data_IF_656389016030
#
_entry.id   IF_656389016030
#
_cell.length_a   1.000
_cell.length_b   1.000
_cell.length_c   1.000
_cell.angle_alpha   90.00
_cell.angle_beta   90.00
_cell.angle_gamma   90.00
#
_symmetry.space_group_name_H-M   'P 1'
#
loop_
_entity.id
_entity.type
_entity.pdbx_description
1 polymer ?
#
# COMPACT_ATOMS: atom_id res chain seq x y z
N UNK A 1 -7.49 14.77 -18.37
CA UNK A 1 -6.16 14.19 -19.09
C UNK A 1 -4.66 14.59 -18.06
N UNK A 2 -4.57 13.86 -17.25
CA UNK A 2 -3.40 14.17 -16.57
C UNK A 2 -2.43 13.71 -17.22
N UNK A 3 -1.33 14.89 -17.77
CA UNK A 3 0.13 14.23 -18.07
C UNK A 3 1.33 13.68 -16.48
N UNK A 4 1.60 12.91 -16.50
CA UNK A 4 2.37 12.32 -15.31
C UNK A 4 3.44 13.52 -14.63
N UNK A 5 3.11 13.67 -13.35
CA UNK A 5 3.46 14.53 -12.79
C UNK A 5 5.26 14.40 -12.47
N UNK A 6 5.88 15.73 -12.80
CA UNK A 6 7.07 15.13 -12.15
C UNK A 6 7.64 15.08 -11.01
N UNK A 7 8.53 13.96 -10.87
CA UNK A 7 8.54 12.92 -9.96
C UNK A 7 10.16 13.18 -9.08
N UNK A 8 10.17 13.41 -7.97
CA UNK A 8 11.56 13.53 -7.44
C UNK A 8 11.75 12.67 -6.06
N UNK A 9 12.40 12.12 -5.79
CA UNK A 9 12.60 11.21 -4.67
C UNK A 9 13.51 12.18 -3.42
N UNK A 10 12.91 11.82 -2.18
CA UNK A 10 13.38 12.82 -1.18
C UNK A 10 13.15 11.29 0.04
N UNK A 11 13.84 11.61 1.50
CA UNK A 11 13.51 11.22 2.54
C UNK A 11 12.17 11.54 3.53
N UNK A 12 11.52 10.58 3.48
CA UNK A 12 10.32 10.48 3.53
C UNK A 12 9.60 11.89 4.84
N UNK A 13 10.84 12.24 6.05
CA UNK A 13 11.21 12.54 6.68
C UNK A 13 10.91 13.78 6.31
N UNK A 14 11.55 14.41 4.95
CA UNK A 14 11.81 15.89 4.61
C UNK A 14 9.97 16.03 3.64
N UNK A 15 9.97 15.25 3.30
CA UNK A 15 8.93 15.50 2.14
C UNK A 15 7.50 16.41 2.56
N UNK A 16 7.37 16.26 3.83
CA UNK A 16 6.14 17.24 4.43
C UNK A 16 6.68 18.48 4.46
N UNK A 17 7.71 18.51 4.98
CA UNK A 17 8.35 19.98 4.99
C UNK A 17 8.28 21.33 3.35
N UNK A 18 9.13 19.96 2.68
CA UNK A 18 8.94 20.57 1.01
C UNK A 18 7.82 21.24 0.76
N UNK A 19 7.02 20.36 1.06
CA UNK A 19 5.24 20.67 0.71
C UNK A 19 5.29 22.04 1.53
N UNK A 20 5.39 21.89 2.38
CA UNK A 20 4.85 23.01 3.42
C UNK A 20 5.89 24.39 2.91
N UNK A 21 7.30 24.39 2.71
CA UNK A 21 7.65 25.30 1.98
C UNK A 21 7.07 25.73 0.64
N UNK A 22 6.34 24.95 0.28
CA UNK A 22 6.07 25.36 -1.35
C UNK A 22 6.81 24.92 -2.54
N UNK A 23 8.28 23.72 -2.30
CA UNK A 23 9.43 23.11 -3.06
C UNK A 23 8.26 22.43 -3.88
N UNK A 24 7.63 21.75 -3.75
CA UNK A 24 6.57 20.60 -4.20
C UNK A 24 5.05 21.12 -4.05
N UNK A 25 3.96 20.54 -4.91
CA UNK A 25 2.63 20.83 -4.84
C UNK A 25 2.24 19.69 -3.93
N UNK A 26 2.68 18.48 -3.85
CA UNK A 26 2.01 17.72 -3.19
C UNK A 26 3.43 16.12 -2.53
N UNK A 27 3.43 15.14 -1.93
CA UNK A 27 3.93 14.32 -1.37
C UNK A 27 3.26 13.00 -1.45
N UNK A 28 4.60 12.08 -1.67
CA UNK A 28 3.64 10.21 -1.57
C UNK A 28 4.81 10.01 -0.56
N UNK A 29 3.81 9.55 0.41
CA UNK A 29 4.34 8.54 1.49
C UNK A 29 3.87 7.44 1.55
N UNK A 30 4.64 6.24 1.11
CA UNK A 30 4.49 4.60 1.61
C UNK A 30 4.78 3.90 3.20
N UNK A 31 4.62 2.96 2.87
CA UNK A 31 4.71 2.20 4.53
C UNK A 31 4.42 3.04 5.60
N UNK A 32 5.84 2.54 6.64
CA UNK A 32 5.95 3.10 8.05
C UNK A 32 5.81 4.66 8.29
N UNK A 33 6.19 5.43 7.12
CA UNK A 33 6.95 6.85 7.03
C UNK A 33 4.91 7.33 6.60
N UNK A 34 4.05 6.99 6.08
CA UNK A 34 2.54 7.54 5.74
C UNK A 34 2.01 6.48 7.41
N UNK A 35 2.53 6.03 8.07
CA UNK A 35 1.81 5.81 8.85
C UNK A 35 2.03 6.58 10.35
N UNK A 36 3.14 6.80 10.01
CA UNK A 36 3.54 7.69 11.37
C UNK A 36 3.41 9.09 10.96
N UNK A 37 3.13 9.58 9.83
CA UNK A 37 2.53 10.81 9.23
C UNK A 37 1.75 11.22 9.42
N UNK A 38 0.55 10.11 9.16
CA UNK A 38 -0.62 10.54 9.60
C UNK A 38 -1.29 10.57 10.61
N UNK A 39 -0.79 9.95 12.42
CA UNK A 39 -0.84 10.02 13.33
C UNK A 39 0.10 11.36 13.74
N UNK A 40 1.15 12.20 12.83
CA UNK A 40 1.71 13.02 13.99
C UNK A 40 0.77 14.53 13.24
N UNK A 41 0.81 15.28 14.70
CA UNK A 41 -0.07 16.34 14.70
C UNK A 41 0.11 17.56 13.49
N UNK A 42 1.44 17.38 12.38
CA UNK A 42 1.61 18.03 11.13
C UNK A 42 0.71 17.65 10.43
N UNK A 43 -0.25 16.35 10.12
CA UNK A 43 -0.83 15.50 9.12
C UNK A 43 -2.16 16.69 9.29
N UNK A 44 -2.45 17.45 9.88
CA UNK A 44 -4.22 18.12 9.91
C UNK A 44 -3.38 19.60 9.02
N UNK A 45 -2.31 19.44 8.03
CA UNK A 45 -1.93 20.76 7.92
C UNK A 45 -2.06 20.43 6.26
N UNK A 46 -2.08 19.22 6.26
CA UNK A 46 -2.45 18.83 4.67
C UNK A 46 -3.96 18.21 4.60
N UNK A 47 -3.63 18.41 3.45
CA UNK A 47 -5.05 17.09 3.01
C UNK A 47 -4.71 15.92 2.17
N UNK A 48 -5.03 15.17 3.03
CA UNK A 48 -4.56 13.54 3.14
C UNK A 48 -5.28 12.86 1.94
N UNK A 49 -4.69 11.95 1.23
CA UNK A 49 -5.46 11.33 0.23
C UNK A 49 -5.14 9.69 0.64
N UNK A 50 -5.42 8.35 1.26
CA UNK A 50 -5.29 7.64 0.90
C UNK A 50 -5.89 6.81 -0.23
N UNK A 51 -4.52 6.22 -1.08
CA UNK A 51 -4.15 5.89 -2.43
C UNK A 51 -5.39 4.23 -2.57
N UNK A 52 -5.07 3.95 -2.07
CA UNK A 52 -5.96 2.27 -1.78
C UNK A 52 -7.11 3.20 -1.81
N UNK A 53 -8.33 3.61 -0.80
CA UNK A 53 -9.38 4.27 -0.51
C UNK A 53 -9.20 4.96 -1.83
N UNK A 54 -8.47 5.62 -2.26
CA UNK A 54 -9.54 6.27 -3.77
C UNK A 54 -9.07 5.08 -4.83
N UNK A 55 -8.54 4.76 -5.29
CA UNK A 55 -8.71 3.19 -5.82
C UNK A 55 -10.40 2.53 -5.93
N UNK A 56 -10.45 2.13 -4.52
CA UNK A 56 -11.43 1.12 -4.21
C UNK A 56 -12.88 2.40 -5.11
N UNK A 57 -12.61 3.78 -4.66
CA UNK A 57 -14.18 4.56 -4.80
C UNK A 57 -13.49 4.78 -6.54
N UNK A 58 -12.74 5.00 -7.17
CA UNK A 58 -12.54 5.05 -8.40
C UNK A 58 -13.27 3.60 -9.53
N UNK A 59 -12.51 2.37 -9.19
CA UNK A 59 -12.69 1.11 -9.56
C UNK A 59 -13.75 0.36 -8.65
N UNK A 60 -14.16 0.97 -7.54
CA UNK A 60 -14.97 -0.61 -6.80
C UNK A 60 -14.42 -1.60 -6.73
N UNK A 61 -13.06 -2.13 -6.60
CA UNK A 61 -12.27 -3.17 -6.62
C UNK A 61 -11.47 -3.15 -5.50
N UNK A 62 -10.50 -4.19 -4.98
CA UNK A 62 -9.66 -3.91 -4.06
C UNK A 62 -8.42 -3.27 -4.68
N UNK A 63 -7.02 -2.67 -4.05
CA UNK A 63 -6.11 -2.45 -4.31
C UNK A 63 -4.93 -3.59 -4.06
N UNK A 64 -4.01 -4.24 -5.12
CA UNK A 64 -3.37 -4.87 -4.41
C UNK A 64 -1.94 -4.71 -4.38
N UNK A 65 -1.10 -4.56 -3.46
CA UNK A 65 -0.13 -3.59 -2.99
C UNK A 65 0.79 -4.65 -3.21
N UNK A 66 1.04 -6.05 -3.17
CA UNK A 66 2.03 -7.08 -2.96
C UNK A 66 1.41 -8.19 -3.34
N UNK A 67 2.49 -9.21 -4.23
CA UNK A 67 2.37 -10.80 -4.91
C UNK A 67 3.82 -11.46 -4.25
N UNK A 68 3.63 -12.56 -3.80
CA UNK A 68 4.64 -13.93 -4.34
C UNK A 68 4.74 -13.82 -5.54
N UNK A 69 5.64 -13.82 -6.36
CA UNK A 69 6.14 -14.35 -7.87
C UNK A 69 7.24 -14.77 -7.76
N UNK A 70 7.36 -15.62 -8.19
CA UNK A 70 8.57 -16.81 -8.93
C UNK A 70 8.64 -17.15 -10.41
N UNK A 71 9.54 -17.22 -11.01
CA UNK A 71 9.87 -17.49 -12.29
C UNK A 71 8.87 -19.37 -12.70
N UNK A 72 8.57 -19.31 -13.61
CA UNK A 72 7.68 -20.38 -13.83
C UNK A 72 8.66 -21.72 -14.02
N UNK A 73 9.89 -21.42 -14.17
CA UNK A 73 10.61 -22.50 -14.41
C UNK A 73 10.95 -23.02 -13.57
N UNK A 74 11.09 -22.45 -12.06
CA UNK A 74 12.00 -22.67 -10.88
C UNK A 74 10.42 -22.47 -9.69
N UNK A 75 9.22 -23.65 -9.69
CA UNK A 75 8.62 -23.04 -9.10
C UNK A 75 8.78 -23.58 -7.63
N UNK A 76 8.39 -22.57 -6.47
CA UNK A 76 8.83 -22.76 -5.13
C UNK A 76 7.56 -23.90 -4.74
N UNK A 77 7.71 -24.55 -3.64
CA UNK A 77 6.22 -25.00 -3.18
C UNK A 77 5.11 -23.90 -2.06
N UNK A 78 3.97 -24.19 -2.56
CA UNK A 78 3.44 -23.59 -1.75
C UNK A 78 2.98 -23.49 -0.03
N UNK A 79 3.04 -24.47 -0.05
CA UNK A 79 3.14 -25.51 1.28
C UNK A 79 3.61 -24.32 2.34
N UNK A 80 5.22 -24.24 1.79
CA UNK A 80 5.86 -23.07 3.33
C UNK A 80 5.28 -21.60 3.42
N UNK A 81 4.67 -20.94 2.64
CA UNK A 81 4.04 -20.21 2.89
C UNK A 81 2.69 -20.19 3.02
N UNK A 82 2.48 -20.72 3.08
CA UNK A 82 0.76 -20.95 3.12
C UNK A 82 0.91 -21.80 4.71
N UNK A 83 1.98 -22.30 5.64
CA UNK A 83 1.63 -22.93 6.51
C UNK A 83 2.76 -21.06 7.44
N UNK A 84 3.48 -20.89 6.54
CA UNK A 84 3.76 -19.54 7.28
C UNK A 84 2.98 -18.48 7.77
N UNK A 85 1.48 -18.64 6.63
CA UNK A 85 1.25 -17.51 6.82
C UNK A 85 -0.17 -17.70 7.94
N UNK A 86 -0.75 -19.23 7.64
CA UNK A 86 -1.42 -19.81 8.83
C UNK A 86 -1.17 -19.45 10.26
N UNK A 87 0.46 -20.09 10.25
CA UNK A 87 1.01 -19.53 11.37
C UNK A 87 0.77 -17.97 12.13
N UNK A 88 1.08 -17.02 11.18
CA UNK A 88 0.92 -15.39 11.70
C UNK A 88 0.17 -14.95 12.16
N UNK A 89 -1.64 -15.41 11.34
CA UNK A 89 -2.89 -15.52 11.29
C UNK A 89 -3.16 -16.15 12.57
N UNK A 90 -2.58 -17.60 12.83
CA UNK A 90 -3.15 -17.83 14.42
C UNK A 90 -2.46 -16.81 15.72
N UNK A 91 -1.91 -15.86 15.40
CA UNK A 91 -0.74 -15.04 16.54
C UNK A 91 -0.60 -13.19 16.12
N UNK A 92 -1.68 -13.30 15.23
CA UNK A 92 -2.41 -11.77 14.94
C UNK A 92 -2.21 -10.83 16.54
N UNK A 93 -2.37 -10.88 17.37
CA UNK A 93 -2.62 -9.82 18.29
C UNK A 93 -0.83 -9.96 18.77
N UNK A 94 -0.24 -10.93 18.97
CA UNK A 94 1.55 -10.91 19.25
C UNK A 94 1.70 -10.48 18.46
N UNK A 95 1.61 -10.49 17.48
CA UNK A 95 2.63 -9.62 15.96
C UNK A 95 2.04 -7.85 16.08
N UNK A 96 0.96 -7.77 16.78
CA UNK A 96 0.39 -6.40 16.79
C UNK A 96 1.53 -5.98 17.30
N UNK A 97 1.53 -6.61 18.73
CA UNK A 97 2.19 -5.98 20.67
C UNK A 97 3.20 -5.90 20.07
N UNK A 98 4.04 -6.40 19.28
CA UNK A 98 5.25 -5.62 18.73
C UNK A 98 5.57 -4.56 18.16
N UNK A 99 4.62 -4.24 17.19
CA UNK A 99 4.34 -2.75 16.50
C UNK A 99 4.66 -1.12 17.45
N UNK A 100 5.00 -0.37 16.95
CA UNK A 100 4.96 0.98 17.13
C UNK A 100 3.69 1.76 17.55
N UNK A 101 2.88 0.71 16.37
CA UNK A 101 1.60 1.70 15.92
C UNK A 101 0.30 1.17 17.12
N UNK A 102 -0.04 2.07 17.66
CA UNK A 102 -1.37 1.77 18.27
C UNK A 102 -2.75 1.03 17.70
N UNK A 103 -2.50 1.03 16.23
CA UNK A 103 -3.53 0.19 15.52
C UNK A 103 -2.99 -0.36 14.57
N UNK A 104 -2.21 -1.35 14.83
CA UNK A 104 -1.66 -2.53 14.26
C UNK A 104 -2.22 -3.57 14.24
N UNK A 105 -3.25 -4.09 15.48
CA UNK A 105 -4.38 -4.93 15.52
C UNK A 105 -5.30 -5.21 14.53
N UNK A 106 -5.74 -3.99 14.55
CA UNK A 106 -6.86 -3.61 13.18
C UNK A 106 -6.11 -3.42 11.62
N UNK A 107 -5.12 -3.15 11.72
CA UNK A 107 -4.26 -2.61 10.37
C UNK A 107 -4.08 -3.95 10.01
N UNK A 108 -3.73 -5.37 10.64
CA UNK A 108 -3.37 -6.35 10.06
C UNK A 108 -4.16 -7.23 10.21
N UNK A 109 -5.96 -7.37 10.67
CA UNK A 109 -6.64 -7.76 10.69
C UNK A 109 -7.87 -7.49 9.94
N UNK A 110 -7.96 -6.21 9.74
CA UNK A 110 -9.27 -5.60 9.36
C UNK A 110 -9.04 -4.96 7.87
N UNK A 111 -7.85 -4.70 7.46
CA UNK A 111 -7.57 -3.87 6.72
C UNK A 111 -6.39 -4.43 5.81
N UNK A 112 -5.57 -5.03 6.07
CA UNK A 112 -4.86 -6.53 4.89
C UNK A 112 -5.82 -7.81 4.91
N UNK A 113 -5.64 -7.72 3.34
CA UNK A 113 -6.23 -9.01 2.81
C UNK A 113 -5.16 -9.96 2.10
N UNK A 114 -4.94 -10.91 2.98
CA UNK A 114 -3.63 -11.84 2.70
C UNK A 114 -3.73 -12.80 1.47
N UNK A 115 -5.04 -12.88 1.14
CA UNK A 115 -5.95 -14.29 0.17
C UNK A 115 -6.19 -13.59 -1.52
N UNK A 116 -5.46 -14.04 -2.66
CA UNK A 116 -5.55 -13.53 -3.56
C UNK A 116 -6.70 -14.52 -4.46
N UNK A 117 -8.02 -14.05 -4.38
CA UNK A 117 -9.40 -14.54 -4.53
C UNK A 117 -9.86 -13.78 -6.13
N UNK A 118 -10.95 -13.75 -6.38
CA UNK A 118 -11.57 -13.27 -7.89
C UNK A 118 -11.15 -11.83 -7.88
N UNK A 119 -11.79 -11.16 -6.73
CA UNK A 119 -11.78 -9.78 -6.71
C UNK A 119 -10.68 -9.25 -7.10
N UNK A 120 -9.33 -9.68 -6.37
CA UNK A 120 -8.01 -9.22 -6.25
C UNK A 120 -7.25 -9.43 -7.89
N UNK A 121 -7.69 -10.83 -8.19
CA UNK A 121 -7.50 -10.57 -9.76
C UNK A 121 -8.17 -10.02 -10.90
N UNK A 122 -9.35 -9.55 -10.61
CA UNK A 122 -9.93 -8.55 -11.53
C UNK A 122 -9.20 -7.08 -10.91
N UNK A 123 -9.09 -7.17 -9.84
CA UNK A 123 -8.45 -5.74 -9.66
C UNK A 123 -6.60 -5.80 -10.09
N UNK A 124 -6.22 -6.83 -10.34
CA UNK A 124 -4.65 -6.59 -11.44
C UNK A 124 -4.88 -6.38 -12.43
N UNK A 125 -6.22 -7.28 -12.93
CA UNK A 125 -6.23 -6.89 -14.86
C UNK A 125 -6.56 -5.77 -14.82
N UNK A 126 -7.48 -4.92 -14.01
CA UNK A 126 -8.12 -3.65 -14.06
C UNK A 126 -6.86 -2.65 -13.84
N UNK A 127 -5.77 -2.80 -12.94
CA UNK A 127 -4.75 -1.98 -13.05
C UNK A 127 -4.09 -2.11 -13.85
N UNK A 128 -3.61 -3.38 -14.48
CA UNK A 128 -3.04 -3.51 -16.19
C UNK A 128 -3.48 -2.70 -17.50
N UNK A 129 -4.90 -3.32 -17.37
CA UNK A 129 -5.50 -2.26 -18.15
C UNK A 129 -5.16 -0.51 -18.04
N UNK A 130 -5.73 0.30 -16.62
CA UNK A 130 -5.15 1.54 -16.74
C UNK A 130 -3.72 1.71 -17.32
N UNK A 131 -2.61 0.99 -16.90
CA UNK A 131 -1.38 1.38 -17.13
C UNK A 131 -1.27 1.46 -18.50
N UNK A 132 -1.98 0.40 -19.16
CA UNK A 132 -1.72 -0.07 -21.07
C UNK A 132 -2.41 1.31 -21.20
N UNK A 133 -3.67 1.80 -20.79
CA UNK A 133 -4.15 2.65 -21.18
C UNK A 133 -3.47 4.06 -21.29
N UNK A 134 -2.50 4.28 -20.33
CA UNK A 134 -1.70 5.33 -20.42
C UNK A 134 -0.09 5.17 -20.39
N UNK A 135 -0.10 4.51 -21.63
CA UNK A 135 1.13 3.97 -22.12
C UNK A 135 2.46 3.36 -21.10
N UNK A 136 1.91 2.95 -19.86
CA UNK A 136 2.89 2.57 -18.83
C UNK A 136 3.69 0.93 -18.45
N UNK A 137 3.07 0.52 -19.60
CA UNK A 137 3.49 -1.06 -19.88
C UNK A 137 3.60 -1.05 -21.08
#
# INVERSE_FOLDING_TARGET
TGQLPHLESAEPEKIPEAVLRGEHAGGLLIGDAALRFSQSPQADRFLIRDLGQWWKEQESLPFVFALWAYPGEKPVESALFEESLQEGLQHLPQIASESEFSFAEEYITDLLHYRLGKQELLALQRFRERLLALDLL
#
